data_IF_590423171049
#
_entry.id   IF_590423171049
#
_cell.length_a   1.000
_cell.length_b   1.000
_cell.length_c   1.000
_cell.angle_alpha   90.00
_cell.angle_beta   90.00
_cell.angle_gamma   90.00
#
_symmetry.space_group_name_H-M   'P 1'
#
loop_
_entity.id
_entity.type
_entity.pdbx_description
1 polymer ?
#
# COMPACT_ATOMS: atom_id res chain seq x y z
N UNK A 1 68.06 36.37 8.91
CA UNK A 1 67.09 37.09 9.98
C UNK A 1 66.07 37.36 9.56
N UNK A 2 64.86 36.07 10.17
CA UNK A 2 63.42 36.92 9.79
C UNK A 2 62.65 36.55 8.45
N UNK A 3 61.73 36.01 8.11
CA UNK A 3 60.45 35.82 7.35
C UNK A 3 59.66 36.12 8.12
N UNK A 4 58.64 37.12 7.27
CA UNK A 4 57.29 36.57 7.81
C UNK A 4 56.34 36.96 6.34
N UNK A 5 55.13 35.86 6.40
CA UNK A 5 54.22 35.65 5.51
C UNK A 5 53.10 36.57 6.12
N UNK A 6 52.30 37.29 4.96
CA UNK A 6 50.75 37.44 5.46
C UNK A 6 49.87 37.22 4.41
N UNK A 7 48.75 36.49 5.07
CA UNK A 7 47.77 36.05 4.90
C UNK A 7 46.98 35.65 6.52
N UNK A 8 45.55 35.95 6.80
CA UNK A 8 45.08 36.70 6.03
C UNK A 8 43.47 36.95 7.41
N UNK A 9 42.76 37.60 7.39
CA UNK A 9 41.46 37.56 8.40
C UNK A 9 41.55 39.23 8.77
N UNK A 10 39.61 39.31 8.60
CA UNK A 10 39.14 39.61 8.86
C UNK A 10 37.63 40.64 8.52
N UNK A 11 36.86 39.70 7.68
CA UNK A 11 35.41 40.35 7.80
C UNK A 11 34.45 39.85 8.73
N UNK A 12 34.11 40.71 9.53
CA UNK A 12 33.04 40.91 10.65
C UNK A 12 31.86 41.58 10.00
N UNK A 13 30.73 40.87 9.92
CA UNK A 13 29.66 40.52 10.45
C UNK A 13 28.69 42.32 10.16
N UNK A 14 27.72 42.26 9.40
CA UNK A 14 26.67 42.69 9.54
C UNK A 14 25.48 41.83 9.10
N UNK A 15 25.10 40.61 9.60
CA UNK A 15 24.13 39.87 8.98
C UNK A 15 22.76 40.70 9.42
N UNK A 16 21.88 41.32 8.87
CA UNK A 16 20.69 41.94 8.81
C UNK A 16 19.25 40.98 8.98
N UNK A 17 18.43 40.50 10.14
CA UNK A 17 17.45 39.25 9.68
C UNK A 17 16.47 39.74 8.78
N UNK A 18 15.77 38.45 8.80
CA UNK A 18 14.46 39.29 7.32
C UNK A 18 13.38 39.18 8.75
N UNK A 19 12.14 40.55 8.16
CA UNK A 19 10.73 40.17 8.61
C UNK A 19 9.99 39.78 7.81
N UNK A 20 8.75 39.26 8.25
CA UNK A 20 7.95 38.54 7.67
C UNK A 20 6.83 39.24 7.29
N UNK A 21 6.81 39.37 5.40
CA UNK A 21 5.26 39.95 4.86
C UNK A 21 5.87 40.90 3.85
N UNK A 22 6.87 40.99 3.16
CA UNK A 22 7.13 42.16 2.41
C UNK A 22 7.18 41.19 1.09
N UNK A 23 6.98 41.57 -0.52
CA UNK A 23 6.69 40.79 -1.53
C UNK A 23 8.77 40.62 -1.95
N UNK A 24 9.53 40.46 -1.08
CA UNK A 24 10.52 40.45 -1.30
C UNK A 24 11.64 39.94 -2.22
N UNK A 25 10.93 39.58 -3.38
CA UNK A 25 11.61 39.09 -5.08
C UNK A 25 11.31 40.20 -5.95
N UNK A 26 12.18 40.52 -6.65
CA UNK A 26 12.67 41.25 -7.69
C UNK A 26 11.55 40.50 -8.79
N UNK A 27 10.45 41.16 -9.19
CA UNK A 27 9.59 40.78 -10.68
C UNK A 27 10.88 40.97 -11.62
N UNK A 28 10.87 39.68 -12.10
CA UNK A 28 11.74 39.07 -13.36
C UNK A 28 11.53 40.18 -14.20
N UNK A 29 13.03 40.54 -14.43
CA UNK A 29 12.74 41.73 -15.94
C UNK A 29 11.97 41.15 -17.06
N UNK A 30 11.86 42.04 -17.46
CA UNK A 30 10.94 41.34 -19.16
C UNK A 30 11.52 40.25 -19.95
N UNK A 31 13.09 40.25 -19.93
CA UNK A 31 14.05 39.66 -21.01
C UNK A 31 13.92 38.14 -19.91
N UNK A 32 14.12 37.99 -18.75
CA UNK A 32 13.94 36.73 -17.57
C UNK A 32 12.68 36.08 -17.94
N UNK A 33 11.40 36.93 -17.64
CA UNK A 33 10.12 36.59 -18.15
C UNK A 33 10.32 36.17 -19.35
N UNK A 34 10.57 36.62 -20.34
CA UNK A 34 10.51 36.34 -21.85
C UNK A 34 10.93 35.01 -22.10
N UNK A 35 12.44 34.61 -21.75
CA UNK A 35 13.28 33.56 -21.42
C UNK A 35 13.26 32.87 -20.84
N UNK A 36 12.02 32.74 -19.82
CA UNK A 36 11.41 31.65 -18.98
C UNK A 36 10.20 31.54 -19.75
N UNK A 37 9.58 32.11 -20.05
CA UNK A 37 8.48 31.72 -21.19
C UNK A 37 8.72 30.87 -22.47
N UNK A 38 9.93 31.13 -22.88
CA UNK A 38 10.47 30.26 -24.05
C UNK A 38 10.63 29.11 -24.15
N UNK A 39 11.68 29.14 -22.40
CA UNK A 39 12.13 27.91 -22.03
C UNK A 39 11.00 26.73 -21.84
N UNK A 40 9.88 26.96 -21.08
CA UNK A 40 8.48 26.56 -20.96
C UNK A 40 8.04 26.07 -22.32
N UNK A 41 8.24 26.75 -23.17
CA UNK A 41 7.44 26.92 -24.15
C UNK A 41 8.03 26.07 -25.02
N UNK A 42 9.07 25.41 -25.15
CA UNK A 42 9.78 25.05 -26.45
C UNK A 42 9.23 23.49 -25.87
N UNK A 43 8.73 22.95 -26.89
CA UNK A 43 8.77 21.32 -26.80
C UNK A 43 9.67 20.41 -26.79
N UNK A 44 9.63 19.28 -26.27
CA UNK A 44 10.89 17.96 -26.06
C UNK A 44 10.98 17.92 -27.41
N UNK A 45 12.23 18.71 -27.82
CA UNK A 45 12.86 17.76 -29.37
C UNK A 45 13.59 16.73 -29.82
N UNK A 46 13.73 16.10 -28.96
CA UNK A 46 13.97 14.72 -29.08
C UNK A 46 12.91 13.49 -28.63
N UNK A 47 12.39 12.92 -28.94
CA UNK A 47 11.55 11.28 -29.10
C UNK A 47 12.03 10.80 -27.74
N UNK A 48 13.57 10.59 -27.39
CA UNK A 48 14.17 9.72 -26.93
C UNK A 48 14.26 10.65 -25.03
N UNK A 49 14.07 11.64 -25.37
CA UNK A 49 14.06 12.64 -23.81
C UNK A 49 12.32 12.53 -23.74
N UNK A 50 11.36 12.95 -24.48
CA UNK A 50 10.22 12.85 -24.34
C UNK A 50 9.77 11.52 -23.41
N UNK A 51 10.27 10.32 -24.52
CA UNK A 51 10.34 8.66 -23.80
C UNK A 51 10.53 8.97 -22.45
N UNK A 52 11.92 9.76 -22.30
CA UNK A 52 12.51 9.46 -20.71
C UNK A 52 11.48 9.54 -19.94
N UNK A 53 11.29 11.21 -20.17
CA UNK A 53 10.32 12.25 -19.54
C UNK A 53 9.34 11.53 -18.73
N UNK A 54 8.41 10.85 -19.57
CA UNK A 54 7.19 9.85 -19.29
C UNK A 54 7.58 8.75 -18.48
N UNK A 55 8.90 7.90 -18.70
CA UNK A 55 8.80 6.88 -18.25
C UNK A 55 9.15 7.11 -16.13
N UNK A 56 9.71 8.61 -16.64
CA UNK A 56 10.40 9.45 -14.81
C UNK A 56 8.52 9.50 -14.28
N UNK A 57 7.97 10.34 -14.95
CA UNK A 57 6.59 10.92 -14.79
C UNK A 57 6.08 9.53 -14.39
N UNK A 58 5.83 8.31 -15.35
CA UNK A 58 5.00 7.07 -14.75
C UNK A 58 5.72 6.59 -13.61
N UNK A 59 6.69 6.77 -13.69
CA UNK A 59 7.48 6.17 -12.48
C UNK A 59 7.11 6.99 -10.93
N UNK A 60 6.93 8.14 -11.00
CA UNK A 60 6.53 8.92 -10.10
C UNK A 60 5.51 8.83 -9.43
N UNK A 61 4.59 8.82 -10.75
CA UNK A 61 3.01 8.48 -10.19
C UNK A 61 2.69 6.97 -9.73
N UNK A 62 3.05 6.28 -10.07
CA UNK A 62 3.76 4.92 -9.36
C UNK A 62 3.68 5.11 -7.86
N UNK A 63 4.84 5.47 -7.88
CA UNK A 63 5.08 5.95 -6.26
C UNK A 63 4.15 6.95 -5.73
N UNK A 64 3.73 7.96 -6.27
CA UNK A 64 2.47 8.63 -5.48
C UNK A 64 1.38 7.17 -4.94
N UNK A 65 1.11 6.51 -5.81
CA UNK A 65 -0.09 5.68 -5.96
C UNK A 65 0.04 4.54 -5.07
N UNK A 66 1.49 4.21 -5.22
CA UNK A 66 2.08 3.43 -3.83
C UNK A 66 2.04 3.43 -2.26
N UNK A 67 2.59 5.12 -2.34
CA UNK A 67 2.39 5.58 -1.06
C UNK A 67 1.03 5.89 -0.49
N UNK A 68 0.41 6.31 -1.88
CA UNK A 68 -1.16 6.34 -1.06
C UNK A 68 -2.13 5.29 -0.64
N UNK A 69 -1.51 4.36 -1.28
CA UNK A 69 -2.47 2.85 -0.86
C UNK A 69 -1.71 2.43 0.25
N UNK A 70 -0.37 2.92 0.41
CA UNK A 70 0.16 2.33 2.27
C UNK A 70 0.02 3.74 3.24
N UNK A 71 -0.12 4.92 2.39
CA UNK A 71 -1.09 5.49 3.83
C UNK A 71 -2.67 5.39 3.68
N UNK A 72 -2.91 4.97 3.16
CA UNK A 72 -4.54 4.23 3.21
C UNK A 72 -5.71 5.50 2.65
N UNK A 73 -5.18 6.12 1.86
CA UNK A 73 -5.99 7.18 1.68
C UNK A 73 -6.69 6.46 0.44
N UNK A 74 -8.06 6.45 0.43
CA UNK A 74 -9.10 5.82 -0.64
C UNK A 74 -8.93 6.20 -2.13
N UNK A 75 -8.52 7.64 -2.33
CA UNK A 75 -8.65 8.41 -3.34
C UNK A 75 -7.64 7.78 -4.28
N UNK A 76 -6.69 6.96 -3.61
CA UNK A 76 -5.57 5.91 -4.70
C UNK A 76 -5.98 4.89 -4.49
N UNK A 77 -7.15 3.96 -3.83
CA UNK A 77 -7.28 2.56 -4.07
C UNK A 77 -7.74 2.62 -5.65
N UNK A 78 -7.39 0.97 -6.19
CA UNK A 78 -8.47 0.92 -7.20
C UNK A 78 -9.60 0.99 -7.56
N UNK A 79 -10.33 1.11 -8.41
CA UNK A 79 -11.91 0.64 -8.61
C UNK A 79 -12.51 -0.25 -7.37
N UNK A 80 -11.69 -1.18 -7.69
CA UNK A 80 -12.51 -2.80 -7.31
C UNK A 80 -12.22 -2.46 -5.41
N UNK A 81 -11.10 -1.81 -4.79
CA UNK A 81 -10.91 -2.20 -3.76
C UNK A 81 -11.62 -0.48 -2.83
N UNK A 82 -12.30 0.42 -3.67
CA UNK A 82 -13.71 1.59 -2.93
C UNK A 82 -13.84 1.45 -2.60
N UNK A 83 -14.71 2.07 -1.50
CA UNK A 83 -16.12 2.32 -1.22
C UNK A 83 -16.60 1.53 0.53
N UNK A 84 -17.87 1.91 0.82
CA UNK A 84 -18.28 1.86 2.43
C UNK A 84 -17.47 -0.22 2.60
N UNK A 85 -18.59 -0.72 1.54
CA UNK A 85 -19.18 -2.09 1.35
C UNK A 85 -17.45 -2.83 1.65
N UNK A 86 -16.65 -2.56 0.64
CA UNK A 86 -15.45 -3.33 0.58
C UNK A 86 -14.24 -2.48 1.69
N UNK A 87 -13.99 -1.11 2.21
CA UNK A 87 -13.90 -1.27 3.30
C UNK A 87 -14.00 -1.88 4.68
N UNK A 88 -15.56 -2.20 4.74
CA UNK A 88 -15.93 -3.25 5.80
C UNK A 88 -15.64 -4.65 5.43
N UNK A 89 -15.07 -4.94 4.39
CA UNK A 89 -14.66 -6.41 4.07
C UNK A 89 -13.26 -6.44 4.27
N UNK A 90 -12.76 -5.37 3.88
CA UNK A 90 -11.25 -5.48 4.06
C UNK A 90 -11.26 -5.30 5.98
N UNK A 91 -11.66 -4.64 6.69
CA UNK A 91 -11.55 -4.63 8.05
C UNK A 91 -12.05 -5.98 8.73
N UNK A 92 -13.04 -6.34 8.17
CA UNK A 92 -13.32 -7.86 8.56
C UNK A 92 -12.61 -9.30 8.50
N UNK A 93 -12.32 -9.13 7.51
CA UNK A 93 -11.04 -10.05 6.79
C UNK A 93 -9.91 -9.99 7.82
N UNK A 94 -9.25 -8.55 8.09
CA UNK A 94 -7.90 -8.56 8.48
C UNK A 94 -8.31 -9.11 10.08
N UNK A 95 -9.43 -8.69 10.61
CA UNK A 95 -9.10 -8.71 11.82
C UNK A 95 -9.77 -9.87 12.29
N UNK A 96 -9.39 -11.02 11.48
CA UNK A 96 -9.51 -12.56 11.78
C UNK A 96 -8.03 -13.07 11.93
N UNK A 97 -7.72 -14.16 12.34
CA UNK A 97 -6.49 -14.81 12.41
C UNK A 97 -6.38 -15.52 10.55
N UNK A 98 -5.17 -15.32 10.60
CA UNK A 98 -4.72 -15.70 9.08
C UNK A 98 -4.34 -17.24 8.71
N UNK A 99 -5.46 -17.71 7.83
CA UNK A 99 -5.33 -19.15 7.59
C UNK A 99 -4.64 -19.51 6.96
N UNK A 100 -4.08 -18.77 5.76
CA UNK A 100 -2.97 -19.31 4.98
C UNK A 100 -1.54 -19.02 5.81
N UNK A 101 -1.58 -18.25 6.62
CA UNK A 101 -0.17 -18.33 7.58
C UNK A 101 -0.08 -19.76 8.17
N UNK A 102 -1.08 -20.40 8.44
CA UNK A 102 -0.99 -21.70 9.06
C UNK A 102 -1.15 -23.22 7.97
N UNK A 103 -1.56 -22.95 6.88
CA UNK A 103 -1.99 -23.87 5.89
C UNK A 103 -0.28 -23.89 5.15
N UNK A 104 0.54 -23.12 5.52
CA UNK A 104 1.94 -23.28 5.03
C UNK A 104 2.69 -24.43 6.48
N UNK A 105 2.85 -24.07 7.11
CA UNK A 105 3.00 -24.94 8.58
C UNK A 105 2.51 -26.19 8.28
N UNK A 106 1.66 -26.82 7.95
CA UNK A 106 0.60 -27.55 7.73
C UNK A 106 1.20 -28.11 6.99
N UNK A 107 1.56 -27.95 5.79
CA UNK A 107 2.01 -28.47 4.30
C UNK A 107 3.59 -29.19 4.88
N UNK A 108 4.17 -28.24 5.20
CA UNK A 108 5.94 -28.35 5.85
C UNK A 108 5.60 -29.32 6.14
N UNK A 109 4.49 -29.85 7.35
CA UNK A 109 4.93 -30.98 8.01
C UNK A 109 4.34 -32.05 7.29
N UNK A 110 2.87 -32.01 6.83
CA UNK A 110 2.71 -33.23 6.17
C UNK A 110 3.72 -33.91 5.24
N UNK A 111 4.47 -32.79 4.29
CA UNK A 111 5.17 -33.17 3.49
C UNK A 111 6.69 -34.17 4.26
N UNK A 112 7.08 -33.38 5.30
CA UNK A 112 8.33 -33.76 6.47
C UNK A 112 7.94 -35.35 6.83
N UNK A 113 6.49 -35.69 7.21
CA UNK A 113 6.10 -37.08 6.98
C UNK A 113 5.79 -38.23 6.01
N UNK A 114 5.44 -37.24 5.02
CA UNK A 114 5.70 -38.34 3.44
C UNK A 114 6.93 -38.71 3.25
N UNK A 115 7.85 -37.78 4.02
CA UNK A 115 9.13 -38.27 3.36
C UNK A 115 10.11 -38.78 3.97
N UNK A 116 9.80 -39.38 4.96
CA UNK A 116 10.48 -40.45 6.64
C UNK A 116 10.46 -41.92 5.35
N UNK A 117 9.69 -42.31 4.37
CA UNK A 117 9.59 -43.72 3.74
C UNK A 117 8.83 -44.62 4.62
N UNK A 118 8.66 -44.54 6.05
CA UNK A 118 7.09 -45.36 6.83
C UNK A 118 5.81 -45.08 6.24
N UNK A 119 5.22 -46.12 5.78
CA UNK A 119 4.22 -46.72 5.55
C UNK A 119 3.39 -46.00 6.67
N UNK A 120 3.38 -46.20 7.81
CA UNK A 120 2.51 -45.24 8.69
C UNK A 120 3.04 -43.57 8.74
N UNK A 121 3.75 -43.07 8.92
CA UNK A 121 3.91 -41.79 8.53
C UNK A 121 3.57 -41.17 7.23
N UNK A 122 3.53 -41.68 6.14
CA UNK A 122 3.07 -41.56 4.83
C UNK A 122 1.38 -41.20 4.55
N UNK A 123 1.09 -42.44 5.79
CA UNK A 123 -0.19 -42.44 5.77
C UNK A 123 -0.84 -41.07 6.89
N UNK A 124 -0.41 -40.88 7.94
CA UNK A 124 -0.45 -39.95 8.66
C UNK A 124 -0.07 -38.69 7.59
N UNK A 125 0.55 -38.18 7.00
CA UNK A 125 0.97 -37.03 6.36
C UNK A 125 -0.17 -36.99 5.14
N UNK A 126 -0.69 -37.92 4.99
CA UNK A 126 -2.10 -37.97 3.60
C UNK A 126 -3.54 -37.69 4.48
N UNK A 127 -3.57 -37.91 5.47
CA UNK A 127 -4.43 -37.05 6.69
C UNK A 127 -4.53 -35.45 7.27
N UNK A 128 -2.95 -35.46 7.45
CA UNK A 128 -2.88 -34.25 7.26
C UNK A 128 -3.30 -33.27 6.30
N UNK A 129 -2.36 -33.79 4.89
CA UNK A 129 -2.73 -32.85 4.00
C UNK A 129 -4.57 -32.55 3.91
N UNK A 130 -4.91 -33.56 3.96
CA UNK A 130 -6.54 -33.73 3.85
C UNK A 130 -7.77 -33.11 4.76
N UNK A 131 -6.74 -33.71 5.77
CA UNK A 131 -7.42 -32.45 7.16
C UNK A 131 -7.32 -30.49 7.19
N UNK A 132 -6.20 -30.51 6.37
CA UNK A 132 -5.63 -28.98 5.99
C UNK A 132 -6.27 -28.52 4.88
N UNK A 133 -6.92 -29.07 3.82
CA UNK A 133 -7.86 -29.16 2.43
C UNK A 133 -9.25 -29.02 3.32
N UNK A 134 -9.85 -29.86 4.56
CA UNK A 134 -11.05 -29.63 5.05
C UNK A 134 -11.33 -28.38 6.32
N UNK A 135 -9.53 -28.26 6.75
CA UNK A 135 -9.69 -26.86 7.37
C UNK A 135 -9.92 -25.66 6.84
N UNK A 136 -9.74 -25.11 5.50
CA UNK A 136 -9.09 -24.70 4.55
C UNK A 136 -11.07 -23.89 4.02
N UNK A 137 -11.31 -25.28 3.61
CA UNK A 137 -12.91 -25.26 2.46
C UNK A 137 -13.87 -25.18 4.07
N UNK A 138 -13.46 -25.57 5.05
CA UNK A 138 -14.88 -24.66 6.26
C UNK A 138 -14.68 -23.55 6.48
N UNK A 139 -12.85 -22.98 7.08
CA UNK A 139 -13.26 -21.68 7.16
C UNK A 139 -13.69 -20.68 5.79
N UNK A 140 -13.62 -21.22 4.54
CA UNK A 140 -13.96 -20.03 3.43
C UNK A 140 -15.51 -20.13 3.43
N UNK A 141 -16.83 -21.36 3.27
CA UNK A 141 -17.58 -21.51 4.18
C UNK A 141 -18.20 -20.96 5.24
N UNK A 142 -17.76 -20.46 6.26
CA UNK A 142 -17.70 -19.76 7.42
C UNK A 142 -17.38 -18.50 7.35
N UNK A 143 -16.21 -17.63 6.50
CA UNK A 143 -15.94 -16.88 6.30
C UNK A 143 -17.58 -15.86 5.18
N UNK A 144 -17.90 -16.71 4.21
CA UNK A 144 -18.89 -16.18 2.92
C UNK A 144 -20.34 -16.18 4.52
N UNK A 145 -20.86 -17.54 5.05
CA UNK A 145 -21.53 -16.94 5.44
C UNK A 145 -21.85 -16.13 6.75
N UNK A 146 -21.28 -16.04 7.54
CA UNK A 146 -20.91 -14.69 8.64
C UNK A 146 -20.45 -13.26 8.45
N UNK A 147 -19.98 -13.31 6.95
CA UNK A 147 -19.73 -11.60 5.78
C UNK A 147 -21.20 -11.60 5.13
N UNK A 148 -21.64 -12.24 4.62
CA UNK A 148 -23.35 -12.59 3.89
C UNK A 148 -24.23 -11.92 5.40
N UNK A 149 -24.19 -12.55 6.27
CA UNK A 149 -25.28 -11.81 7.77
C UNK A 149 -24.71 -10.55 8.03
N UNK A 150 -23.26 -10.38 8.02
CA UNK A 150 -23.10 -8.79 8.38
C UNK A 150 -23.11 -7.53 7.58
N UNK A 151 -23.16 -8.71 6.35
CA UNK A 151 -23.34 -6.99 5.30
C UNK A 151 -24.72 -7.15 5.32
N UNK A 152 -25.79 -8.27 5.23
CA UNK A 152 -27.17 -7.62 5.25
C UNK A 152 -27.36 -6.93 6.30
N UNK A 153 -27.17 -7.00 7.71
CA UNK A 153 -27.41 -6.16 9.23
C UNK A 153 -26.70 -4.47 8.83
N UNK A 154 -25.69 -4.56 8.04
CA UNK A 154 -24.88 -3.58 8.21
C UNK A 154 -25.23 -2.20 6.99
N UNK A 155 -25.62 -3.15 5.59
CA UNK A 155 -25.36 -2.66 4.70
C UNK A 155 -26.70 -3.16 4.16
N UNK A 156 -28.01 -2.49 4.15
CA UNK A 156 -29.33 -3.57 3.67
C UNK A 156 -29.53 -2.76 2.49
N UNK A 157 -29.33 -1.69 1.68
CA UNK A 157 -29.52 -0.63 0.61
C UNK A 157 -28.43 -0.97 -0.22
N UNK A 158 -26.70 -1.52 -0.03
CA UNK A 158 -26.29 -1.70 -1.14
C UNK A 158 -25.97 -2.84 -1.85
N UNK A 159 -25.72 -2.91 -2.93
CA UNK A 159 -24.99 -3.86 -4.16
C UNK A 159 -24.38 -4.91 -3.18
N UNK A 160 -24.41 -6.34 -3.02
CA UNK A 160 -23.67 -7.39 -2.13
C UNK A 160 -22.89 -8.09 -3.58
N UNK A 161 -23.13 -7.84 -5.17
CA UNK A 161 -22.62 -8.20 -6.18
C UNK A 161 -21.16 -8.13 -5.98
N UNK A 162 -20.58 -9.50 -6.15
CA UNK A 162 -19.21 -9.58 -5.99
C UNK A 162 -18.36 -9.11 -4.30
N UNK A 163 -19.18 -9.24 -3.64
CA UNK A 163 -18.73 -9.06 -1.91
C UNK A 163 -18.44 -10.21 -1.36
N UNK A 164 -18.28 -11.39 -1.85
CA UNK A 164 -18.07 -12.24 -1.42
C UNK A 164 -17.03 -13.10 -2.41
N UNK A 165 -16.34 -12.98 -3.29
CA UNK A 165 -15.41 -13.43 -4.32
C UNK A 165 -14.40 -12.45 -3.48
N UNK A 166 -14.50 -11.01 -3.48
CA UNK A 166 -13.47 -9.87 -3.27
C UNK A 166 -13.03 -10.71 -1.97
N UNK A 167 -13.62 -10.59 -0.68
CA UNK A 167 -13.35 -11.40 0.63
C UNK A 167 -12.52 -13.06 0.54
N UNK A 168 -12.97 -13.65 -0.15
CA UNK A 168 -12.32 -14.69 -0.65
C UNK A 168 -11.18 -14.02 -1.51
N UNK A 169 -10.83 -13.55 -2.70
CA UNK A 169 -9.22 -13.12 -3.12
C UNK A 169 -8.63 -12.96 -1.59
N UNK A 170 -8.98 -11.73 -1.26
CA UNK A 170 -8.35 -11.31 0.32
C UNK A 170 -8.07 -11.70 1.38
N UNK A 171 -8.78 -13.19 1.70
CA UNK A 171 -8.58 -13.97 2.49
C UNK A 171 -7.46 -14.99 2.33
N UNK A 172 -7.56 -15.20 1.03
CA UNK A 172 -6.05 -16.52 0.16
C UNK A 172 -4.75 -15.57 0.51
N UNK A 173 -4.76 -13.75 0.45
CA UNK A 173 -3.51 -13.46 0.66
C UNK A 173 -2.34 -13.86 1.66
N UNK A 174 -1.26 -13.53 1.67
CA UNK A 174 -0.53 -13.49 2.88
C UNK A 174 -1.14 -11.66 3.33
N UNK A 175 -1.19 -11.49 4.56
CA UNK A 175 -1.32 -10.20 4.77
C UNK A 175 0.31 -9.64 4.75
N UNK A 176 0.79 -9.42 5.22
CA UNK A 176 1.98 -8.90 4.59
C UNK A 176 2.29 -8.52 3.31
N UNK A 177 1.59 -9.08 2.33
CA UNK A 177 1.22 -8.37 0.84
C UNK A 177 0.44 -7.88 0.39
N UNK A 178 -0.63 -7.78 1.66
CA UNK A 178 -1.88 -7.45 1.19
C UNK A 178 -1.86 -5.77 1.19
N UNK A 179 -1.88 -4.74 0.15
CA UNK A 179 -1.84 -3.67 0.01
C UNK A 179 -3.78 -3.39 -0.45
N UNK A 180 -4.21 -2.75 -0.09
CA UNK A 180 -4.17 -1.71 1.16
C UNK A 180 -3.86 -2.09 2.41
N UNK A 181 -3.09 -1.24 3.09
CA UNK A 181 -2.98 -2.49 4.40
C UNK A 181 -4.23 -2.14 5.58
N UNK A 182 -4.46 -3.36 6.24
CA UNK A 182 -5.45 -3.25 7.21
C UNK A 182 -5.66 -1.87 8.13
N UNK A 183 -6.56 -1.61 8.69
CA UNK A 183 -6.58 0.07 9.47
C UNK A 183 -6.87 -0.62 10.84
N UNK A 184 -7.32 -2.08 10.64
CA UNK A 184 -7.85 -2.16 11.87
C UNK A 184 -6.53 -3.72 12.40
N UNK A 185 -6.50 -3.81 14.09
CA UNK A 185 -5.39 -4.82 14.24
C UNK A 185 -6.40 -6.43 14.52
N UNK A 186 -5.79 -7.32 14.74
CA UNK A 186 -6.33 -8.73 15.16
C UNK A 186 -6.79 -8.68 16.43
N UNK A 187 -8.53 -8.95 16.16
CA UNK A 187 -9.32 -8.24 17.60
C UNK A 187 -10.08 -7.23 18.06
N UNK A 188 -9.61 -6.22 17.41
CA UNK A 188 -10.38 -4.62 17.27
C UNK A 188 -11.46 -5.10 17.13
N UNK A 189 -12.60 -4.47 17.58
CA UNK A 189 -14.20 -3.89 17.53
C UNK A 189 -14.38 -3.47 15.87
N UNK A 190 -14.63 -3.61 15.25
CA UNK A 190 -15.62 -2.87 13.86
C UNK A 190 -16.02 -1.82 14.30
N UNK A 191 -15.43 -0.49 13.20
CA UNK A 191 -16.59 0.38 13.50
C UNK A 191 -17.53 0.58 13.36
N UNK A 192 -18.76 1.52 13.83
CA UNK A 192 -20.12 1.38 13.73
C UNK A 192 -20.62 1.79 12.48
N UNK A 193 -20.02 2.81 12.10
CA UNK A 193 -20.06 3.35 10.62
C UNK A 193 -19.21 3.70 10.09
N UNK A 194 -19.46 3.30 9.08
CA UNK A 194 -18.46 3.06 7.83
C UNK A 194 -19.02 4.46 6.89
N UNK A 195 -19.16 5.60 7.16
CA UNK A 195 -19.87 6.35 6.11
C UNK A 195 -19.11 7.81 5.93
N UNK A 196 -17.73 7.91 6.75
CA UNK A 196 -16.74 8.76 7.36
C UNK A 196 -15.30 8.10 6.63
#
# INVERSE_FOLDING_TARGET
MFKRTKSPAADEQAAAEPKPGGKGRPTPTRKEAEAAAKARAKAPTDRRESARRQREYRAEESRKIRQGMKSGDERYFLPRDRGRVRRFIRDYVDRRFSIVEMVIPLMIVGLLLGYTGNSALVQASSMVLLATVLFVVTDMLLLRFRLRRELKARFPDESLKGTTYYALTRSMQMKFMRLPKARVKIGQPLPEDYDR
#
